data_IF_922761553185
#
_entry.id   IF_922761553185
#
_cell.length_a   1.000
_cell.length_b   1.000
_cell.length_c   1.000
_cell.angle_alpha   90.00
_cell.angle_beta   90.00
_cell.angle_gamma   90.00
#
_symmetry.space_group_name_H-M   'P 1'
#
loop_
_entity.id
_entity.type
_entity.pdbx_description
1 polymer ?
#
# COMPACT_ATOMS: atom_id res chain seq x y z
N UNK A 1 29.22 15.16 -15.11
CA UNK A 1 28.20 14.99 -13.77
C UNK A 1 27.73 14.32 -13.37
N UNK A 2 27.60 13.78 -12.50
CA UNK A 2 27.32 11.98 -11.62
C UNK A 2 26.35 12.29 -10.83
N UNK A 3 24.93 11.87 -11.86
CA UNK A 3 23.41 11.91 -10.86
C UNK A 3 23.84 10.76 -10.01
N UNK A 4 23.91 11.11 -9.07
CA UNK A 4 24.28 10.32 -7.61
C UNK A 4 22.68 9.61 -7.30
N UNK A 5 22.55 8.30 -8.15
CA UNK A 5 21.45 7.73 -7.68
C UNK A 5 20.98 7.05 -6.35
N UNK A 6 20.19 8.30 -5.44
CA UNK A 6 19.67 8.97 -4.41
C UNK A 6 18.77 7.49 -3.78
N UNK A 7 19.39 6.59 -3.47
CA UNK A 7 18.56 5.70 -2.55
C UNK A 7 18.08 6.04 -1.50
N UNK A 8 16.76 6.67 -1.54
CA UNK A 8 16.28 6.91 -0.39
C UNK A 8 15.90 6.27 0.63
N UNK A 9 16.15 6.17 1.85
CA UNK A 9 16.22 5.74 2.63
C UNK A 9 14.58 5.36 3.55
N UNK A 10 13.79 4.67 3.67
CA UNK A 10 12.53 4.86 4.28
C UNK A 10 12.40 5.63 5.17
N UNK A 11 11.20 6.58 5.20
CA UNK A 11 11.17 7.51 5.59
C UNK A 11 9.66 7.17 6.65
N UNK A 12 9.21 6.94 7.96
CA UNK A 12 8.79 6.04 8.80
C UNK A 12 7.63 7.02 9.60
N UNK A 13 6.54 6.97 9.16
CA UNK A 13 5.60 8.02 10.46
C UNK A 13 4.86 6.58 11.11
N UNK A 14 5.17 6.86 12.38
CA UNK A 14 4.56 5.82 13.31
C UNK A 14 3.04 6.33 14.46
N UNK A 15 2.45 5.24 14.18
CA UNK A 15 1.03 5.50 15.00
C UNK A 15 0.87 4.47 15.74
N UNK A 16 0.80 4.57 17.14
CA UNK A 16 0.37 3.62 17.96
C UNK A 16 -0.59 4.51 19.16
N UNK A 17 -1.08 3.32 19.68
CA UNK A 17 -2.32 3.96 20.83
C UNK A 17 -1.32 4.47 22.85
N UNK A 18 0.35 3.99 22.48
CA UNK A 18 0.86 4.30 23.45
C UNK A 18 1.98 4.98 22.95
N UNK A 19 1.81 6.52 23.59
CA UNK A 19 2.95 7.24 23.13
C UNK A 19 4.85 6.38 23.68
N UNK A 20 5.26 6.04 24.55
CA UNK A 20 5.96 5.31 24.93
C UNK A 20 6.11 3.95 24.32
N UNK A 21 4.97 3.30 23.50
CA UNK A 21 5.58 2.31 22.29
C UNK A 21 5.88 2.74 21.48
N UNK A 22 5.37 4.07 20.85
CA UNK A 22 5.76 4.58 19.80
C UNK A 22 6.99 5.11 19.36
N UNK A 23 7.21 5.66 20.74
CA UNK A 23 8.63 6.15 20.79
C UNK A 23 10.39 5.36 21.13
N UNK A 24 9.69 3.97 21.55
CA UNK A 24 10.85 3.02 21.73
C UNK A 24 11.01 2.24 20.32
N UNK A 25 9.73 2.12 19.49
CA UNK A 25 9.72 1.62 18.30
C UNK A 25 10.33 2.66 17.28
N UNK A 26 10.31 3.92 17.16
CA UNK A 26 11.38 4.84 16.65
C UNK A 26 12.66 4.97 17.32
N UNK A 27 13.01 4.98 18.26
CA UNK A 27 14.18 4.57 18.64
C UNK A 27 14.51 3.15 18.19
N UNK A 28 14.42 2.01 18.23
CA UNK A 28 14.66 1.17 17.79
C UNK A 28 15.08 1.08 16.30
N UNK A 29 13.92 1.47 15.22
CA UNK A 29 13.63 1.75 13.69
C UNK A 29 15.25 2.93 13.47
N UNK A 30 15.21 3.79 14.03
CA UNK A 30 16.26 5.18 13.98
C UNK A 30 17.29 3.91 14.35
N UNK A 31 17.99 3.16 14.97
CA UNK A 31 19.53 2.36 15.61
C UNK A 31 19.39 1.33 15.18
N UNK A 32 18.46 0.92 13.63
CA UNK A 32 18.44 -0.74 13.15
C UNK A 32 19.16 -0.34 11.79
N UNK A 33 19.96 -1.65 11.66
CA UNK A 33 20.88 -1.33 10.84
C UNK A 33 20.32 -1.73 9.10
N UNK A 34 19.30 -0.76 8.71
CA UNK A 34 18.23 -0.74 7.81
C UNK A 34 18.36 0.87 7.74
N UNK A 35 18.94 1.42 8.47
CA UNK A 35 19.02 3.27 7.37
C UNK A 35 17.86 3.55 7.55
N UNK A 36 16.97 4.04 8.66
CA UNK A 36 15.45 4.41 8.63
C UNK A 36 15.05 5.56 8.64
N UNK A 37 14.65 6.36 8.17
CA UNK A 37 14.34 8.18 9.15
C UNK A 37 12.99 7.78 9.57
N UNK A 38 12.75 8.53 10.93
CA UNK A 38 11.40 8.45 11.76
C UNK A 38 11.12 10.18 11.77
N UNK A 39 10.07 10.35 10.49
CA UNK A 39 9.45 11.44 10.90
C UNK A 39 8.63 11.92 11.65
N UNK A 40 8.18 11.24 12.51
CA UNK A 40 7.46 10.85 13.60
C UNK A 40 6.54 10.28 14.20
N UNK A 41 6.33 10.73 15.35
CA UNK A 41 5.16 9.49 16.01
C UNK A 41 4.05 10.31 16.67
N UNK A 42 3.18 9.67 17.04
CA UNK A 42 1.51 10.04 17.24
C UNK A 42 0.50 8.67 17.26
N UNK A 43 -0.25 9.29 18.65
CA UNK A 43 -1.49 8.43 18.93
C UNK A 43 -2.69 7.88 18.64
N UNK A 44 -2.85 9.48 17.64
CA UNK A 44 -4.64 9.75 17.24
C UNK A 44 -4.30 10.11 16.04
N UNK A 45 -5.44 10.70 15.54
CA UNK A 45 -5.71 11.02 14.11
C UNK A 45 -5.27 12.17 13.60
N UNK A 46 -5.51 13.12 14.38
CA UNK A 46 -4.94 15.19 14.21
C UNK A 46 -3.55 14.61 14.45
N UNK A 47 -2.78 13.87 14.94
CA UNK A 47 -1.15 13.86 15.26
C UNK A 47 -0.48 13.51 13.53
N UNK A 48 -1.03 12.19 13.69
CA UNK A 48 -0.45 11.89 12.02
C UNK A 48 -0.78 12.94 10.71
N UNK A 49 -1.92 13.39 10.70
CA UNK A 49 -2.37 14.66 9.59
C UNK A 49 -1.24 15.94 9.55
N UNK A 50 -0.83 16.15 10.57
CA UNK A 50 -0.10 17.24 11.26
C UNK A 50 1.26 16.77 10.80
N UNK A 51 2.10 15.67 11.33
CA UNK A 51 3.33 15.47 11.22
C UNK A 51 3.14 15.26 9.41
N UNK A 52 2.31 14.59 8.50
CA UNK A 52 2.36 14.38 6.94
C UNK A 52 2.04 15.66 6.15
N UNK A 53 1.31 16.89 7.18
CA UNK A 53 1.73 18.16 6.37
C UNK A 53 2.83 18.73 6.38
N UNK A 54 3.73 18.29 7.35
CA UNK A 54 4.89 18.91 7.80
C UNK A 54 6.40 18.21 6.54
N UNK A 55 6.11 17.22 7.13
CA UNK A 55 6.91 15.95 6.66
C UNK A 55 6.72 14.70 5.16
N UNK A 56 7.49 14.56 4.35
CA UNK A 56 7.13 13.74 3.63
C UNK A 56 7.47 12.48 4.41
N UNK A 57 6.80 11.02 4.31
CA UNK A 57 6.51 9.94 4.92
C UNK A 57 6.46 8.47 3.77
N UNK A 58 7.33 7.95 3.57
CA UNK A 58 7.24 6.75 2.47
C UNK A 58 6.61 5.74 3.04
N UNK A 59 6.33 5.15 4.23
CA UNK A 59 5.37 4.48 4.98
C UNK A 59 5.20 4.64 6.27
N UNK A 60 3.88 4.54 6.43
CA UNK A 60 3.15 4.44 7.45
C UNK A 60 3.16 3.30 8.33
N UNK A 61 3.50 3.38 9.45
CA UNK A 61 3.35 2.36 10.81
C UNK A 61 1.86 2.58 11.25
N UNK A 62 0.90 1.69 11.18
CA UNK A 62 -0.61 1.65 11.71
C UNK A 62 -0.45 0.74 13.04
N UNK A 63 -0.70 1.15 14.21
CA UNK A 63 -1.05 0.05 15.21
C UNK A 63 -2.26 0.84 15.72
N UNK A 64 -2.40 0.14 16.85
CA UNK A 64 -4.06 1.15 17.47
C UNK A 64 -4.08 2.21 17.80
N UNK A 65 -4.97 2.68 17.94
CA UNK A 65 -5.42 3.81 18.14
C UNK A 65 -5.73 4.63 19.58
N UNK A 66 -5.78 5.47 19.87
CA UNK A 66 -6.26 6.01 21.15
C UNK A 66 -8.27 6.35 20.60
N UNK A 67 -8.52 6.67 19.36
CA UNK A 67 -9.68 6.60 19.16
C UNK A 67 -10.63 5.29 18.87
N UNK A 68 -10.59 4.28 19.43
CA UNK A 68 -11.21 3.20 19.71
C UNK A 68 -10.41 1.80 18.43
N UNK A 69 -10.82 1.39 18.74
CA UNK A 69 -10.51 -0.61 17.56
C UNK A 69 -10.54 -0.87 16.51
N UNK A 70 -11.54 0.39 15.80
CA UNK A 70 -11.87 0.40 14.31
C UNK A 70 -11.25 1.74 13.42
N UNK A 71 -10.97 2.39 14.28
CA UNK A 71 -9.99 3.58 14.09
C UNK A 71 -8.85 3.84 13.35
N UNK A 72 -7.76 2.76 13.59
CA UNK A 72 -6.81 2.09 12.21
C UNK A 72 -7.04 2.01 11.46
N UNK A 73 -8.18 1.27 10.92
CA UNK A 73 -8.53 1.38 9.80
C UNK A 73 -9.28 2.39 9.30
N UNK A 74 -10.20 3.04 10.00
CA UNK A 74 -10.76 4.33 9.30
C UNK A 74 -9.30 5.33 8.65
N UNK A 75 -8.63 5.68 9.41
CA UNK A 75 -7.47 6.35 9.05
C UNK A 75 -6.71 5.91 8.39
N UNK A 76 -6.46 4.20 8.34
CA UNK A 76 -5.52 3.72 6.90
C UNK A 76 -6.38 4.19 5.37
N UNK A 77 -7.60 4.03 5.64
CA UNK A 77 -8.56 4.64 4.33
C UNK A 77 -8.59 5.97 3.70
N UNK A 78 -8.53 6.64 4.72
CA UNK A 78 -8.61 8.06 4.98
C UNK A 78 -6.86 8.27 4.57
N UNK A 79 -5.83 7.84 4.88
CA UNK A 79 -4.25 7.99 4.31
C UNK A 79 -3.93 7.40 3.00
N UNK A 80 -4.52 7.15 2.72
CA UNK A 80 -4.65 6.03 1.41
C UNK A 80 -5.42 7.07 0.56
N UNK A 81 -6.20 7.72 1.05
CA UNK A 81 -7.24 8.54 0.20
C UNK A 81 -6.31 9.96 -0.31
N UNK A 82 -5.79 10.82 0.93
CA UNK A 82 -5.06 11.54 1.07
C UNK A 82 -3.75 11.89 0.68
N UNK A 83 -2.86 10.75 0.52
CA UNK A 83 -1.47 10.57 0.56
C UNK A 83 -1.18 9.35 -0.10
N UNK A 84 -1.35 9.37 -1.71
CA UNK A 84 -1.27 8.08 -2.33
C UNK A 84 -0.48 7.74 -2.50
N UNK A 85 1.17 8.21 -2.38
CA UNK A 85 2.36 7.99 -2.52
C UNK A 85 2.91 6.82 -0.90
N UNK A 86 2.30 7.35 -0.13
CA UNK A 86 2.03 6.77 1.70
C UNK A 86 2.31 5.43 1.42
N UNK A 87 3.13 4.26 1.51
CA UNK A 87 2.59 2.88 1.58
C UNK A 87 2.08 2.50 3.34
N UNK A 88 1.52 1.81 3.72
CA UNK A 88 0.76 1.70 4.67
C UNK A 88 0.92 -0.22 5.53
N UNK A 89 1.36 -0.22 6.32
CA UNK A 89 1.68 -1.42 6.96
C UNK A 89 0.56 -1.32 8.27
N UNK A 90 -0.33 -2.41 8.46
CA UNK A 90 -0.79 -2.24 9.63
C UNK A 90 -0.42 -3.44 10.24
N UNK A 91 -0.13 -3.03 12.01
CA UNK A 91 0.15 -3.97 13.37
C UNK A 91 -0.98 -4.35 14.04
N UNK A 92 -1.30 -5.55 13.47
CA UNK A 92 -2.77 -6.43 14.18
C UNK A 92 -2.36 -7.19 15.23
N UNK A 93 -3.26 -7.05 16.32
CA UNK A 93 -3.21 -7.23 17.50
C UNK A 93 -3.92 -8.90 17.27
N UNK A 94 -5.03 -8.78 16.42
CA UNK A 94 -4.95 -10.45 15.91
C UNK A 94 -5.00 -10.56 14.51
N UNK A 95 -4.54 -11.79 14.45
CA UNK A 95 -4.49 -12.54 12.72
C UNK A 95 -5.80 -13.30 12.31
N UNK A 96 -7.05 -12.36 12.67
CA UNK A 96 -8.14 -12.95 12.03
C UNK A 96 -8.43 -13.00 10.96
N UNK A 97 -9.21 -13.93 9.99
CA UNK A 97 -9.85 -13.49 8.46
C UNK A 97 -10.03 -11.99 8.29
N UNK A 98 -11.26 -12.15 9.16
CA UNK A 98 -12.01 -10.76 9.51
C UNK A 98 -10.89 -9.40 9.52
N UNK A 99 -10.04 -9.45 10.49
CA UNK A 99 -9.06 -8.02 10.73
C UNK A 99 -8.15 -7.76 9.65
N UNK A 100 -7.52 -8.97 9.14
CA UNK A 100 -6.65 -9.24 7.90
C UNK A 100 -7.43 -8.33 6.41
N UNK A 101 -8.63 -9.08 6.37
CA UNK A 101 -9.58 -8.76 5.26
C UNK A 101 -9.71 -7.47 5.25
N UNK A 102 -10.41 -6.49 6.42
CA UNK A 102 -10.33 -5.69 6.84
C UNK A 102 -9.08 -4.10 6.55
N UNK A 103 -8.34 -4.86 7.23
CA UNK A 103 -7.04 -4.42 6.54
C UNK A 103 -6.44 -3.99 5.31
N UNK A 104 -6.63 -5.18 4.41
CA UNK A 104 -6.40 -4.82 2.85
C UNK A 104 -7.28 -3.81 2.39
N UNK A 105 -8.16 -4.26 2.52
CA UNK A 105 -9.78 -3.17 2.22
C UNK A 105 -9.81 -2.19 2.52
N UNK A 106 -9.30 -1.69 3.79
CA UNK A 106 -8.70 -0.63 4.20
C UNK A 106 -7.61 0.42 3.58
N UNK A 107 -6.55 -0.50 2.74
CA UNK A 107 -5.37 -0.43 1.70
C UNK A 107 -4.20 -0.10 1.68
N UNK A 108 -4.12 -1.19 3.44
CA UNK A 108 -2.69 -1.59 3.79
C UNK A 108 -2.06 -2.34 2.52
N UNK A 109 -0.54 -2.17 2.57
CA UNK A 109 0.23 -3.02 1.75
C UNK A 109 1.02 -4.04 2.85
N UNK A 110 0.80 -3.62 3.67
CA UNK A 110 1.62 -4.50 4.68
C UNK A 110 0.93 -4.90 5.94
N UNK A 111 1.11 -6.05 6.21
CA UNK A 111 0.38 -6.78 7.57
C UNK A 111 1.13 -7.54 8.41
N UNK A 112 1.41 -7.38 9.72
CA UNK A 112 2.11 -7.88 10.57
C UNK A 112 1.36 -8.31 12.04
N UNK A 113 1.63 -9.39 13.02
CA UNK A 113 1.49 -8.91 14.13
C UNK A 113 2.48 -8.96 15.40
N UNK A 114 1.70 -8.07 16.12
CA UNK A 114 2.55 -7.27 17.00
C UNK A 114 3.07 -8.18 17.38
N UNK A 115 3.08 -9.55 17.29
CA UNK A 115 4.00 -10.68 17.90
C UNK A 115 5.40 -11.04 17.19
N UNK A 116 5.35 -10.54 15.67
CA UNK A 116 6.43 -10.83 15.40
C UNK A 116 7.93 -10.00 15.46
N UNK A 117 8.71 -10.44 15.53
CA UNK A 117 10.19 -9.94 15.27
C UNK A 117 10.28 -8.41 15.02
N UNK A 118 11.15 -7.69 15.42
CA UNK A 118 11.96 -6.39 15.36
C UNK A 118 12.02 -6.53 14.02
N UNK A 119 13.25 -7.37 13.62
CA UNK A 119 13.86 -7.88 12.34
C UNK A 119 12.71 -8.07 11.37
N UNK A 120 11.47 -8.48 11.08
CA UNK A 120 10.40 -8.81 10.86
C UNK A 120 9.95 -7.11 10.17
N UNK A 121 9.47 -6.86 11.23
CA UNK A 121 9.06 -4.96 10.85
C UNK A 121 9.94 -4.27 9.91
N UNK A 122 11.22 -4.65 10.19
CA UNK A 122 12.18 -3.71 9.19
C UNK A 122 12.53 -4.42 7.86
N UNK A 123 12.34 -5.40 7.63
CA UNK A 123 12.32 -6.43 6.36
C UNK A 123 10.97 -5.84 5.80
N UNK A 124 9.85 -5.51 6.20
CA UNK A 124 9.22 -5.16 5.89
C UNK A 124 8.54 -3.63 5.48
N UNK A 125 8.92 -2.78 6.17
CA UNK A 125 9.26 -1.24 5.97
C UNK A 125 9.92 -1.20 4.70
N UNK A 126 10.96 -1.90 4.23
CA UNK A 126 11.84 -1.94 3.16
C UNK A 126 11.21 -2.75 1.79
N UNK A 127 10.50 -3.70 2.20
CA UNK A 127 9.72 -4.14 1.22
C UNK A 127 8.65 -3.23 0.43
N UNK A 128 8.08 -3.10 1.27
CA UNK A 128 6.51 -1.85 0.99
C UNK A 128 7.06 -0.63 0.34
N UNK A 129 8.11 -0.03 0.89
CA UNK A 129 9.42 1.29 0.35
C UNK A 129 9.36 0.86 -1.02
N UNK A 130 9.73 -0.68 -1.38
CA UNK A 130 10.17 -0.48 -3.05
C UNK A 130 8.76 -1.09 -3.38
N UNK A 131 7.84 -0.69 -2.83
CA UNK A 131 6.41 -1.34 -3.61
C UNK A 131 6.12 -2.88 -3.23
N UNK A 132 6.66 -3.53 -2.77
CA UNK A 132 5.89 -4.90 -2.50
C UNK A 132 5.14 -4.53 -1.83
N UNK A 133 4.18 -5.87 -1.45
CA UNK A 133 2.84 -6.56 -0.78
C UNK A 133 3.94 -7.22 0.53
N UNK A 134 3.54 -6.66 1.54
CA UNK A 134 3.91 -7.94 2.76
C UNK A 134 2.91 -8.59 3.62
N UNK A 135 2.76 -9.86 3.37
CA UNK A 135 1.97 -10.75 4.10
C UNK A 135 2.42 -11.83 3.91
N UNK A 136 2.71 -12.18 5.29
CA UNK A 136 2.64 -13.76 5.63
C UNK A 136 1.77 -14.83 4.53
N UNK A 137 2.12 -16.30 4.34
CA UNK A 137 1.32 -16.92 3.70
C UNK A 137 0.16 -17.50 4.39
N UNK A 138 -0.14 -17.36 4.90
CA UNK A 138 -1.71 -17.26 5.89
C UNK A 138 -2.35 -15.71 5.56
N UNK A 139 -1.68 -14.70 5.61
CA UNK A 139 -2.31 -13.44 5.86
C UNK A 139 -2.91 -13.48 4.14
N UNK A 140 -2.04 -13.75 2.96
CA UNK A 140 -2.15 -13.63 1.77
C UNK A 140 -3.48 -14.77 1.65
N UNK A 141 -3.60 -15.92 2.03
CA UNK A 141 -4.30 -16.84 1.89
C UNK A 141 -5.65 -15.85 2.11
N UNK A 142 -5.78 -15.38 3.21
CA UNK A 142 -7.26 -14.84 3.33
C UNK A 142 -7.45 -13.95 2.82
N UNK A 143 -6.84 -12.78 2.06
CA UNK A 143 -6.63 -11.79 1.23
C UNK A 143 -7.19 -12.40 -0.21
N UNK A 144 -6.62 -13.28 -0.78
CA UNK A 144 -6.86 -13.63 -1.71
C UNK A 144 -8.60 -14.60 -1.98
N UNK A 145 -8.75 -15.28 -0.67
CA UNK A 145 -9.88 -16.25 -0.68
C UNK A 145 -11.23 -14.96 -0.07
N UNK A 146 -10.98 -14.12 -0.17
CA UNK A 146 -11.83 -13.01 0.52
C UNK A 146 -12.57 -11.90 -0.85
N UNK A 147 -11.37 -11.91 -2.09
CA UNK A 147 -11.17 -11.08 -3.24
C UNK A 147 -11.79 -12.41 -4.35
N UNK A 148 -11.86 -13.34 -3.98
CA UNK A 148 -12.18 -14.58 -4.79
C UNK A 148 -14.00 -14.54 -4.64
N UNK A 149 -14.00 -13.85 -3.98
CA UNK A 149 -15.83 -14.00 -2.79
C UNK A 149 -16.75 -13.36 -4.46
N UNK A 150 -17.57 -13.66 -4.46
CA UNK A 150 -18.90 -13.25 -5.44
C UNK A 150 -19.23 -11.86 -5.10
N UNK A 151 -19.33 -11.58 -3.76
CA UNK A 151 -19.82 -10.86 -3.23
C UNK A 151 -18.78 -9.73 -3.46
N UNK A 152 -17.10 -9.83 -3.16
CA UNK A 152 -16.40 -8.84 -3.22
C UNK A 152 -16.20 -8.71 -5.07
N UNK A 153 -16.42 -9.57 -5.71
CA UNK A 153 -16.40 -9.11 -7.43
C UNK A 153 -17.63 -8.09 -7.49
N UNK A 154 -18.53 -8.40 -7.20
CA UNK A 154 -20.21 -7.21 -7.10
C UNK A 154 -19.13 -6.42 -6.48
N UNK A 155 -19.01 -6.01 -5.05
CA UNK A 155 -18.59 -4.59 -4.52
C UNK A 155 -17.30 -3.99 -5.50
N UNK A 156 -16.53 -4.65 -6.16
CA UNK A 156 -15.54 -4.31 -7.12
C UNK A 156 -16.35 -3.56 -8.30
N UNK A 157 -17.13 -4.51 -8.70
CA UNK A 157 -18.08 -3.84 -9.74
C UNK A 157 -19.35 -2.58 -9.56
N UNK A 158 -19.39 -3.15 -8.50
CA UNK A 158 -20.33 -1.12 -8.32
C UNK A 158 -19.69 0.09 -7.83
N UNK A 159 -18.14 -0.12 -7.24
CA UNK A 159 -17.27 0.85 -7.52
C UNK A 159 -16.85 1.18 -9.00
N UNK A 160 -16.79 0.31 -9.85
CA UNK A 160 -16.44 -0.25 -11.29
C UNK A 160 -17.46 1.27 -11.92
N UNK A 161 -18.79 0.83 -11.40
CA UNK A 161 -19.81 1.75 -12.46
C UNK A 161 -20.24 3.48 -11.69
N UNK A 162 -19.12 3.67 -10.16
CA UNK A 162 -18.94 5.15 -10.54
C UNK A 162 -17.53 5.59 -10.37
N UNK A 163 -16.67 4.83 -11.03
CA UNK A 163 -15.15 5.16 -11.76
C UNK A 163 -15.88 5.16 -12.91
N UNK A 164 -15.43 6.87 -14.17
CA UNK A 164 -15.25 7.25 -15.01
C UNK A 164 -14.50 6.13 -15.70
N UNK A 165 -15.44 5.38 -16.98
CA UNK A 165 -14.48 4.44 -17.74
C UNK A 165 -13.57 5.08 -18.57
N UNK A 166 -12.28 5.02 -17.60
CA UNK A 166 -10.84 6.01 -18.21
C UNK A 166 -10.12 4.94 -18.44
N UNK A 167 -10.08 4.95 -19.97
CA UNK A 167 -9.03 3.90 -20.53
C UNK A 167 -7.51 3.97 -19.82
N UNK A 168 -7.06 3.06 -19.73
CA UNK A 168 -5.08 3.24 -19.11
C UNK A 168 -4.52 3.62 -20.56
N UNK A 169 -3.83 4.72 -20.56
CA UNK A 169 -2.80 5.00 -21.36
C UNK A 169 -2.04 3.87 -21.36
N UNK A 170 -1.16 4.16 -22.68
CA UNK A 170 -0.08 2.92 -23.01
C UNK A 170 0.60 2.73 -21.81
N UNK A 171 0.88 4.25 -21.48
CA UNK A 171 2.18 4.03 -20.24
C UNK A 171 1.78 3.21 -19.10
N UNK A 172 0.03 3.36 -18.60
CA UNK A 172 0.23 2.76 -17.85
C UNK A 172 -0.35 1.25 -17.64
N UNK A 173 -0.58 1.00 -18.78
CA UNK A 173 -0.74 -0.26 -19.37
C UNK A 173 0.82 -1.07 -19.13
N UNK A 174 1.93 -0.52 -19.60
CA UNK A 174 3.27 -0.93 -19.14
C UNK A 174 3.53 -1.25 -17.74
N UNK A 175 3.03 -0.27 -17.14
CA UNK A 175 3.32 -0.38 -15.69
C UNK A 175 2.46 -1.75 -14.94
N UNK A 176 1.13 -1.77 -15.38
CA UNK A 176 0.33 -2.85 -14.75
C UNK A 176 0.80 -4.01 -15.29
N UNK A 177 1.38 -4.12 -16.16
CA UNK A 177 2.13 -5.53 -17.32
C UNK A 177 3.52 -5.52 -16.29
N UNK A 178 4.02 -4.96 -16.09
CA UNK A 178 5.24 -4.92 -15.08
C UNK A 178 4.96 -4.97 -13.80
N UNK A 179 4.04 -5.16 -13.45
CA UNK A 179 3.61 -5.07 -12.06
C UNK A 179 2.85 -6.49 -11.78
N UNK A 180 2.23 -7.18 -12.27
CA UNK A 180 1.59 -8.25 -12.87
C UNK A 180 2.68 -9.34 -13.03
N UNK A 181 3.95 -9.02 -13.22
CA UNK A 181 5.14 -9.93 -13.29
C UNK A 181 6.24 -10.10 -12.32
N UNK A 182 4.96 -9.53 -10.96
CA UNK A 182 5.73 -9.00 -10.06
C UNK A 182 7.12 -7.99 -9.54
N UNK A 183 7.77 -7.84 -10.46
CA UNK A 183 8.36 -6.21 -10.42
C UNK A 183 8.35 -5.33 -9.39
N UNK A 184 9.14 -5.23 -8.78
CA UNK A 184 9.32 -3.67 -7.56
C UNK A 184 9.22 -2.33 -8.66
N UNK A 185 8.48 -1.30 -7.42
CA UNK A 185 8.64 -0.70 -7.80
C UNK A 185 10.22 0.33 -8.98
N UNK A 186 11.54 -0.03 -7.79
CA UNK A 186 12.24 0.21 -8.79
C UNK A 186 12.96 -1.02 -10.16
N UNK A 187 12.16 -2.05 -9.59
CA UNK A 187 12.60 -2.70 -11.23
C UNK A 187 11.90 -1.90 -12.08
N UNK A 188 10.50 -1.90 -12.66
CA UNK A 188 9.77 -0.77 -13.13
C UNK A 188 10.34 0.59 -13.39
N UNK A 189 10.58 1.33 -12.66
CA UNK A 189 11.77 2.59 -12.84
C UNK A 189 12.32 2.04 -13.82
N UNK A 190 13.41 1.15 -13.39
CA UNK A 190 14.54 0.73 -14.36
C UNK A 190 14.17 0.58 -16.01
N UNK A 191 13.27 -0.60 -15.72
CA UNK A 191 12.35 -1.17 -17.59
C UNK A 191 11.67 -0.38 -18.12
N UNK A 192 11.46 1.13 -17.35
CA UNK A 192 10.53 2.13 -18.13
C UNK A 192 11.12 3.43 -18.17
N UNK A 193 12.36 3.69 -17.76
CA UNK A 193 13.35 4.73 -17.46
C UNK A 193 12.38 6.05 -17.17
N UNK A 194 12.34 5.45 -15.29
CA UNK A 194 11.52 6.40 -15.36
C UNK A 194 12.21 6.97 -13.46
N UNK A 195 11.71 7.53 -12.44
CA UNK A 195 11.76 7.39 -11.18
C UNK A 195 10.70 6.74 -10.42
N UNK A 196 11.20 5.91 -9.37
CA UNK A 196 10.26 5.20 -8.38
C UNK A 196 9.46 5.91 -8.04
N UNK A 197 9.71 7.22 -7.68
CA UNK A 197 8.38 8.23 -7.80
C UNK A 197 7.41 8.82 -8.82
N UNK A 198 8.26 8.76 -9.72
CA UNK A 198 6.99 8.64 -10.78
C UNK A 198 6.51 7.39 -10.77
N UNK A 199 7.07 6.32 -10.87
CA UNK A 199 6.15 4.90 -10.51
C UNK A 199 4.90 4.46 -9.78
N UNK A 200 5.25 5.40 -8.59
CA UNK A 200 4.50 5.26 -7.34
C UNK A 200 3.04 6.23 -8.03
N UNK A 201 3.36 7.54 -8.49
CA UNK A 201 2.34 8.51 -8.96
C UNK A 201 1.28 7.96 -9.80
N UNK A 202 2.27 7.12 -11.09
CA UNK A 202 1.22 6.31 -11.78
C UNK A 202 0.44 5.28 -11.50
N UNK A 203 0.76 4.19 -10.45
CA UNK A 203 0.25 3.41 -9.83
C UNK A 203 -0.75 3.76 -9.08
N UNK A 204 -0.75 5.13 -8.56
CA UNK A 204 -1.95 6.08 -7.36
C UNK A 204 -2.57 6.08 -8.34
N UNK A 205 -2.60 6.87 -9.88
CA UNK A 205 -3.45 7.24 -10.98
C UNK A 205 -4.27 6.16 -11.56
N UNK A 206 -3.80 5.03 -11.60
CA UNK A 206 -4.38 3.98 -11.95
C UNK A 206 -4.95 3.01 -10.65
N UNK A 207 -4.84 3.14 -9.90
CA UNK A 207 -5.24 2.76 -8.77
C UNK A 207 -6.88 3.76 -8.62
N UNK A 208 -6.89 4.35 -8.73
CA UNK A 208 -8.25 5.33 -9.01
C UNK A 208 -8.76 5.13 -9.96
N UNK A 209 -7.97 5.37 -10.98
CA UNK A 209 -8.94 4.90 -12.28
C UNK A 209 -9.44 3.39 -12.57
N UNK A 210 -9.52 2.50 -11.96
CA UNK A 210 -9.65 0.92 -12.11
C UNK A 210 -10.58 0.58 -10.59
N UNK A 211 -10.54 1.71 -9.69
CA UNK A 211 -11.51 1.54 -8.12
C UNK A 211 -10.86 0.77 -7.44
N UNK A 212 -9.07 0.54 -7.33
CA UNK A 212 -8.25 -0.97 -6.66
C UNK A 212 -7.66 0.32 -5.74
N UNK A 213 -7.82 -0.47 -4.03
CA UNK A 213 -6.90 0.65 -2.93
C UNK A 213 -5.74 -0.06 -3.01
N UNK A 214 -5.17 -1.15 -3.49
CA UNK A 214 -4.14 -1.47 -3.06
C UNK A 214 -3.13 -2.07 -4.35
N UNK A 215 -1.75 -2.41 -4.50
CA UNK A 215 -1.04 -3.22 -5.04
C UNK A 215 -1.85 -4.58 -5.87
N UNK A 216 -2.28 -5.38 -4.70
CA UNK A 216 -2.34 -7.04 -4.90
C UNK A 216 -4.28 -6.78 -5.59
N UNK A 217 -5.14 -5.59 -4.88
CA UNK A 217 -5.62 -6.15 -5.65
C UNK A 217 -6.05 -5.17 -7.45
N UNK A 218 -4.74 -4.78 -7.54
CA UNK A 218 -4.45 -4.50 -9.05
C UNK A 218 -4.04 -5.25 -9.78
N UNK A 219 -3.08 -6.20 -9.05
CA UNK A 219 -2.67 -7.47 -9.94
C UNK A 219 -3.68 -8.33 -10.08
N UNK A 220 -4.67 -8.61 -9.24
CA UNK A 220 -5.73 -9.72 -9.77
C UNK A 220 -6.62 -8.83 -10.99
N UNK A 221 -7.10 -7.85 -10.62
CA UNK A 221 -7.81 -7.20 -11.60
C UNK A 221 -7.14 -7.21 -12.67
N UNK A 222 -5.98 -7.15 -13.43
CA UNK A 222 -5.47 -7.12 -14.21
C UNK A 222 -5.30 -8.76 -14.57
N UNK A 223 -5.05 -9.93 -14.13
CA UNK A 223 -5.25 -11.00 -14.30
C UNK A 223 -5.73 -11.99 -14.16
N UNK A 224 -7.40 -11.36 -14.55
CA UNK A 224 -8.77 -11.53 -14.83
C UNK A 224 -9.14 -11.16 -15.98
N UNK A 225 -9.84 -12.02 -17.13
CA UNK A 225 -9.74 -11.31 -17.93
C UNK A 225 -10.52 -10.78 -18.64
N UNK A 226 -11.59 -10.45 -18.09
CA UNK A 226 -12.27 -8.88 -18.57
C UNK A 226 -11.52 -7.58 -18.01
N UNK A 227 -10.11 -7.77 -17.29
CA UNK A 227 -9.43 -6.67 -16.90
C UNK A 227 -9.02 -5.31 -18.03
N UNK A 228 -8.44 -6.01 -19.13
CA UNK A 228 -7.28 -5.08 -19.88
C UNK A 228 -7.46 -5.65 -21.77
N UNK A 229 -7.72 -6.26 -21.97
CA UNK A 229 -8.20 -6.71 -23.02
C UNK A 229 -9.57 -7.22 -23.34
N UNK A 230 -10.17 -5.84 -23.86
CA UNK A 230 -11.57 -5.46 -25.02
C UNK A 230 -10.88 -4.88 -26.40
N UNK A 231 -10.43 -5.45 -27.30
CA UNK A 231 -10.17 -4.29 -28.85
C UNK A 231 -11.41 -4.67 -29.53
N UNK A 232 -11.96 -3.35 -29.21
CA UNK A 232 -12.84 -2.37 -30.03
C UNK A 232 -13.52 -3.58 -31.14
N UNK A 233 -14.10 -4.65 -31.36
CA UNK A 233 -15.00 -4.88 -32.33
C UNK A 233 -15.23 -4.51 -32.82
N UNK A 234 -15.48 -3.76 -33.80
CA UNK A 234 -15.87 -3.19 -35.36
C UNK A 234 -16.34 -4.44 -35.79
N UNK A 235 -17.57 -4.75 -36.10
CA UNK A 235 -18.07 -5.27 -36.95
C UNK A 235 -19.10 -4.89 -37.54
N UNK A 236 -19.24 -3.96 -38.25
CA UNK A 236 -20.42 -3.89 -39.59
C UNK A 236 -20.09 -5.29 -40.75
N UNK A 237 -21.57 -5.15 -40.58
CA UNK A 237 -22.15 -6.31 -41.57
C UNK A 237 -23.52 -6.40 -41.82
#
# INVERSE_FOLDING_TARGET
MSQANGQRFPSVVIVERSQMSSELMAAALRRSRYRMEVTGCTTDRAGIRSILSKKEASVALIGALKDGPRAAFDVTRELRASYPTLSIIMLLDSMERSAVVDAFRAGAVGILSRDDHFNVLCKSIRSVHQGQVWAGSKVLRFALEALAQPSSVSELQRNRSKAPKTLLTKREKDIVNSLTQGLTNRDISKRLNLSEHTVRNYLFRIFNKLGTSNRLELALYALHPRGVNQPDGTFGG
#
